data_IF_693224024701
#
_entry.id   IF_693224024701
#
_cell.length_a   1.000
_cell.length_b   1.000
_cell.length_c   1.000
_cell.angle_alpha   90.00
_cell.angle_beta   90.00
_cell.angle_gamma   90.00
#
_symmetry.space_group_name_H-M   'P 1'
#
loop_
_entity.id
_entity.type
_entity.pdbx_description
1 polymer ?
#
# COMPACT_ATOMS: atom_id res chain seq x y z
N UNK A 1 -6.97 11.50 -24.18
CA UNK A 1 -7.61 10.50 -23.45
C UNK A 1 -6.56 9.46 -22.94
N UNK A 2 -6.68 9.22 -20.97
CA UNK A 2 -5.88 8.71 -19.99
C UNK A 2 -6.68 8.14 -20.98
N UNK A 3 -6.06 6.30 -20.51
CA UNK A 3 -6.67 4.75 -20.46
C UNK A 3 -5.87 4.22 -19.37
N UNK A 4 -7.30 4.87 -18.17
CA UNK A 4 -6.92 4.37 -16.92
C UNK A 4 -8.23 3.14 -17.41
N UNK A 5 -7.68 1.83 -16.39
CA UNK A 5 -8.49 1.24 -15.88
C UNK A 5 -9.31 1.15 -14.16
N UNK A 6 -9.99 0.56 -13.60
CA UNK A 6 -10.68 0.37 -12.62
C UNK A 6 -10.34 -1.59 -12.62
N UNK A 7 -9.44 -1.49 -11.45
CA UNK A 7 -8.94 -2.79 -10.65
C UNK A 7 -10.35 -3.40 -10.25
N UNK A 8 -11.09 -3.67 -10.46
CA UNK A 8 -12.16 -4.94 -10.06
C UNK A 8 -12.07 -6.22 -10.31
N UNK A 9 -12.62 -6.72 -9.45
CA UNK A 9 -12.46 -8.78 -8.98
C UNK A 9 -12.98 -9.38 -10.52
N UNK A 10 -11.81 -10.18 -10.71
CA UNK A 10 -11.45 -10.41 -12.61
C UNK A 10 -10.59 -9.71 -13.60
N UNK A 11 -9.87 -8.71 -12.58
CA UNK A 11 -9.04 -8.06 -13.20
C UNK A 11 -7.49 -8.47 -12.58
N UNK A 12 -6.31 -8.98 -13.52
CA UNK A 12 -5.16 -9.12 -13.09
C UNK A 12 -4.76 -8.86 -12.45
N UNK A 13 -4.35 -7.51 -11.98
CA UNK A 13 -4.08 -7.17 -10.89
C UNK A 13 -4.48 -6.79 -9.29
N UNK A 14 -5.80 -7.94 -8.98
CA UNK A 14 -7.02 -7.31 -8.42
C UNK A 14 -6.44 -7.74 -7.12
N UNK A 15 -5.34 -9.42 -7.08
CA UNK A 15 -5.28 -9.85 -5.85
C UNK A 15 -3.82 -8.94 -5.17
N UNK A 16 -2.70 -8.26 -6.17
CA UNK A 16 -1.67 -7.16 -5.97
C UNK A 16 -3.15 -6.26 -5.35
N UNK A 17 -4.03 -5.44 -5.64
CA UNK A 17 -4.28 -4.56 -4.74
C UNK A 17 -4.72 -4.79 -3.77
N UNK A 18 -5.45 -5.92 -3.51
CA UNK A 18 -6.23 -6.07 -2.21
C UNK A 18 -4.49 -6.37 -1.04
N UNK A 19 -3.84 -6.91 -1.16
CA UNK A 19 -2.57 -7.17 -0.87
C UNK A 19 -2.07 -5.83 -0.26
N UNK A 20 -2.23 -5.13 -1.58
CA UNK A 20 -1.12 -3.65 -1.43
C UNK A 20 -2.24 -2.90 0.18
N UNK A 21 -3.89 -2.56 -0.32
CA UNK A 21 -4.71 -2.22 0.61
C UNK A 21 -4.35 -2.93 2.58
N UNK A 22 -4.08 -4.54 2.16
CA UNK A 22 -3.91 -5.00 3.40
C UNK A 22 -2.98 -4.48 4.14
N UNK A 23 -2.32 -4.07 3.46
CA UNK A 23 -0.68 -4.01 3.68
C UNK A 23 -0.21 -2.56 4.31
N UNK A 24 -1.15 -1.68 3.77
CA UNK A 24 -1.04 -0.32 3.92
C UNK A 24 -2.03 0.07 4.99
N UNK A 25 -3.15 -0.73 5.31
CA UNK A 25 -4.13 -0.25 6.09
C UNK A 25 -3.88 -0.67 7.43
N UNK A 26 -2.63 -1.81 8.09
CA UNK A 26 -1.81 -2.13 8.87
C UNK A 26 -1.29 -1.66 9.20
N UNK A 27 -0.35 -0.38 8.78
CA UNK A 27 0.76 0.23 9.11
C UNK A 27 -0.35 0.74 10.05
N UNK A 28 -1.24 1.88 9.58
CA UNK A 28 -1.76 3.20 10.17
C UNK A 28 -2.43 2.67 11.66
N UNK A 29 -2.62 1.46 12.01
CA UNK A 29 -3.06 0.86 13.06
C UNK A 29 -1.90 1.02 14.43
N UNK A 30 -0.83 1.15 13.10
CA UNK A 30 0.48 0.99 14.57
C UNK A 30 0.59 2.66 15.24
N UNK A 31 0.68 2.65 16.42
CA UNK A 31 0.59 4.15 17.07
C UNK A 31 2.22 4.44 16.02
N UNK A 32 1.97 6.19 16.25
CA UNK A 32 3.20 7.27 15.79
C UNK A 32 3.94 7.19 17.19
N UNK A 33 5.21 6.91 17.58
CA UNK A 33 6.44 7.36 18.39
C UNK A 33 7.15 8.71 17.37
N UNK A 34 7.94 9.72 18.37
CA UNK A 34 8.80 10.19 18.15
C UNK A 34 9.99 9.49 17.59
N UNK A 35 10.87 10.07 15.99
CA UNK A 35 12.10 9.34 15.64
C UNK A 35 13.16 9.74 16.28
N UNK A 36 13.70 9.27 16.63
CA UNK A 36 15.61 8.57 16.91
C UNK A 36 16.15 8.21 15.48
N UNK A 37 17.33 7.98 16.01
CA UNK A 37 18.69 8.22 15.26
C UNK A 37 18.01 6.01 14.71
N UNK A 38 18.40 5.30 15.92
CA UNK A 38 17.56 3.93 14.90
C UNK A 38 16.24 3.51 14.13
N UNK A 39 15.55 4.49 14.05
CA UNK A 39 14.49 4.24 12.90
C UNK A 39 15.39 4.12 11.38
N UNK A 40 16.57 4.65 11.74
CA UNK A 40 17.20 5.06 10.29
C UNK A 40 18.67 3.98 9.64
N UNK A 41 18.51 2.93 10.71
CA UNK A 41 18.72 1.88 10.45
C UNK A 41 18.61 0.92 8.82
N UNK A 42 19.44 1.12 8.10
CA UNK A 42 19.13 0.26 6.83
C UNK A 42 18.66 -1.54 6.97
N UNK A 43 18.31 -1.82 8.18
CA UNK A 43 17.82 -3.26 8.97
C UNK A 43 16.74 -2.83 9.03
N UNK A 44 15.82 -1.56 8.99
CA UNK A 44 14.50 -1.68 9.78
C UNK A 44 13.61 -1.76 8.61
N UNK A 45 13.27 -2.83 8.95
CA UNK A 45 12.12 -3.73 8.23
C UNK A 45 10.42 -3.88 8.84
N UNK A 46 10.04 -3.88 9.05
CA UNK A 46 8.74 -4.54 9.24
C UNK A 46 7.79 -5.98 8.55
N UNK A 47 7.91 -6.56 9.21
CA UNK A 47 7.16 -8.43 8.37
C UNK A 47 6.08 -9.13 8.98
N UNK A 48 5.13 -8.65 8.21
CA UNK A 48 3.88 -9.43 9.02
C UNK A 48 3.58 -10.32 7.60
N UNK A 49 2.54 -11.31 8.52
CA UNK A 49 1.50 -12.42 7.63
C UNK A 49 0.52 -12.21 7.67
N UNK A 50 -0.08 -12.05 6.38
CA UNK A 50 -1.48 -12.49 6.32
C UNK A 50 -2.27 -13.19 6.03
N UNK A 51 -2.39 -14.54 6.75
CA UNK A 51 -2.96 -15.70 6.18
C UNK A 51 -4.36 -15.45 6.16
N UNK A 52 -5.07 -15.64 4.77
CA UNK A 52 -6.36 -15.53 5.06
C UNK A 52 -7.84 -15.60 5.91
N UNK A 53 -7.70 -16.76 6.55
CA UNK A 53 -8.60 -16.57 8.18
C UNK A 53 -7.75 -15.63 9.36
N UNK A 54 -7.09 -14.62 8.83
CA UNK A 54 -6.43 -13.82 9.79
C UNK A 54 -5.49 -14.58 10.98
N UNK A 55 -5.32 -13.06 11.81
CA UNK A 55 -4.67 -13.73 12.76
C UNK A 55 -4.72 -13.07 14.61
N UNK A 56 -3.78 -12.90 14.96
CA UNK A 56 -3.75 -12.17 16.37
C UNK A 56 -4.06 -10.77 16.03
N UNK A 57 -2.98 -10.36 14.72
CA UNK A 57 -2.37 -8.57 14.35
C UNK A 57 -3.16 -8.40 13.27
N UNK A 58 -3.29 -9.46 12.23
CA UNK A 58 -4.28 -9.02 11.37
C UNK A 58 -5.93 -9.48 10.86
N UNK A 59 -6.74 -8.84 10.41
CA UNK A 59 -7.93 -9.59 10.21
C UNK A 59 -8.23 -10.32 9.19
N UNK A 60 -9.28 -10.91 9.13
CA UNK A 60 -9.31 -12.03 8.00
C UNK A 60 -9.82 -11.62 6.48
N UNK A 61 -9.57 -11.91 5.52
CA UNK A 61 -9.69 -11.53 4.51
C UNK A 61 -9.81 -12.32 3.16
N UNK A 62 -10.29 -11.93 2.03
CA UNK A 62 -10.33 -12.58 0.89
C UNK A 62 -9.16 -13.51 -0.21
N UNK A 63 -7.81 -12.19 0.56
CA UNK A 63 -7.09 -12.65 -0.91
C UNK A 63 -6.03 -13.81 -0.03
N UNK A 64 -5.54 -14.24 -0.98
CA UNK A 64 -4.24 -15.40 -0.56
C UNK A 64 -3.09 -14.97 0.55
N UNK A 65 -3.10 -16.16 0.98
CA UNK A 65 -1.94 -15.86 1.83
C UNK A 65 -0.68 -15.38 1.64
N UNK A 66 0.02 -14.08 2.02
CA UNK A 66 0.85 -13.19 1.80
C UNK A 66 1.70 -12.98 3.15
N UNK A 67 2.93 -12.27 2.36
CA UNK A 67 4.07 -11.75 3.92
C UNK A 67 4.13 -10.02 3.13
N UNK A 68 3.44 -9.32 3.88
CA UNK A 68 3.93 -7.64 3.77
C UNK A 68 5.22 -7.50 4.43
N UNK A 69 5.94 -6.52 4.00
CA UNK A 69 7.39 -5.86 3.99
C UNK A 69 7.23 -4.67 4.14
N UNK A 70 7.25 -3.94 5.20
CA UNK A 70 7.71 -2.24 5.12
C UNK A 70 8.76 -1.87 5.03
N UNK A 71 9.12 -1.08 5.17
CA UNK A 71 10.42 -0.75 5.18
C UNK A 71 10.67 0.89 5.43
N UNK A 72 11.09 1.66 6.62
CA UNK A 72 11.79 1.92 7.29
C UNK A 72 10.08 3.03 7.65
N UNK A 73 9.12 2.01 8.33
CA UNK A 73 8.02 2.40 8.39
C UNK A 73 7.61 4.21 9.24
N UNK A 74 8.23 4.04 10.59
CA UNK A 74 8.38 5.00 11.43
C UNK A 74 8.80 6.34 10.12
N UNK A 75 9.97 6.06 9.62
CA UNK A 75 10.71 7.45 8.73
C UNK A 75 9.50 7.81 7.58
N UNK A 76 8.91 6.85 6.90
CA UNK A 76 7.84 7.35 5.71
C UNK A 76 6.55 7.43 6.48
N UNK A 77 5.90 7.20 7.32
CA UNK A 77 5.51 7.86 8.11
C UNK A 77 4.94 8.95 8.55
N UNK A 78 6.29 9.52 9.47
CA UNK A 78 7.21 11.00 9.51
C UNK A 78 6.85 11.71 8.23
N UNK A 79 7.50 11.68 7.18
CA UNK A 79 7.62 12.54 6.28
C UNK A 79 6.06 12.19 5.53
N UNK A 80 5.24 11.59 5.32
CA UNK A 80 3.76 11.75 5.14
C UNK A 80 3.00 12.58 5.90
N UNK A 81 3.12 13.03 7.09
CA UNK A 81 2.60 14.22 7.65
C UNK A 81 2.68 15.07 7.15
N UNK A 82 3.76 15.75 6.23
CA UNK A 82 3.66 17.31 5.90
C UNK A 82 3.85 16.68 4.54
N UNK A 83 2.72 17.18 3.47
CA UNK A 83 1.23 17.56 3.69
C UNK A 83 0.29 16.99 3.73
N UNK A 84 0.32 15.48 4.00
CA UNK A 84 -0.69 14.52 3.76
C UNK A 84 -1.19 13.92 5.46
N UNK A 85 -2.56 13.99 5.17
CA UNK A 85 -3.44 13.65 6.75
C UNK A 85 -3.55 12.20 6.40
N UNK A 86 -2.84 11.60 7.66
CA UNK A 86 -3.08 9.83 7.64
C UNK A 86 -4.49 9.16 7.55
N UNK A 87 -5.57 9.89 7.78
CA UNK A 87 -6.67 9.52 7.68
C UNK A 87 -6.92 9.56 6.35
N UNK A 88 -7.08 10.79 5.63
CA UNK A 88 -7.12 10.69 4.21
C UNK A 88 -6.19 10.22 3.50
N UNK A 89 -4.93 9.54 3.73
CA UNK A 89 -4.04 8.80 3.05
C UNK A 89 -4.70 7.46 2.77
N UNK A 90 -5.27 7.00 4.20
CA UNK A 90 -5.98 5.73 4.30
C UNK A 90 -7.14 5.46 3.16
N UNK A 91 -7.83 6.46 3.53
CA UNK A 91 -9.51 6.02 2.95
C UNK A 91 -8.83 6.39 1.25
N UNK A 92 -8.16 7.05 0.79
CA UNK A 92 -7.79 7.24 -0.52
C UNK A 92 -7.61 5.67 -1.70
N UNK A 93 -6.57 5.41 -0.43
CA UNK A 93 -5.89 3.87 -0.70
C UNK A 93 -6.52 2.65 -0.49
N UNK A 94 -7.39 2.67 0.97
CA UNK A 94 -7.56 1.37 1.40
C UNK A 94 -9.11 1.86 1.74
N UNK A 95 -9.57 2.68 1.38
CA UNK A 95 -10.92 2.57 1.50
C UNK A 95 -11.78 1.52 0.62
N UNK A 96 -12.90 1.71 0.22
CA UNK A 96 -13.91 1.12 -0.57
C UNK A 96 -13.65 1.20 -2.14
N UNK A 97 -13.22 2.15 -2.75
CA UNK A 97 -12.44 2.76 -4.04
C UNK A 97 -11.44 2.10 -4.43
N UNK A 98 -11.79 0.99 -5.71
CA UNK A 98 -10.79 0.15 -6.24
C UNK A 98 -9.59 1.30 -6.93
N UNK A 99 -8.48 1.43 -7.01
CA UNK A 99 -7.45 1.67 -7.70
C UNK A 99 -7.65 1.72 -9.30
N UNK A 100 -6.82 2.76 -9.76
CA UNK A 100 -6.98 2.47 -11.48
C UNK A 100 -5.43 2.33 -12.05
N UNK A 101 -5.20 1.13 -12.49
CA UNK A 101 -3.84 0.73 -13.35
C UNK A 101 -3.93 1.49 -14.70
N UNK A 102 -2.60 2.46 -14.71
CA UNK A 102 -2.52 3.25 -15.89
C UNK A 102 -1.34 2.48 -16.63
N UNK A 103 -2.35 2.50 -17.46
CA UNK A 103 -1.51 1.19 -18.84
C UNK A 103 0.21 2.74 -19.66
N UNK A 104 0.73 2.03 -18.82
CA UNK A 104 2.04 2.61 -19.26
C UNK A 104 2.34 2.38 -21.05
N UNK A 105 2.48 3.42 -22.05
CA UNK A 105 2.27 3.20 -23.38
C UNK A 105 3.79 2.83 -23.97
N UNK A 106 4.78 2.62 -23.03
CA UNK A 106 5.66 2.55 -23.82
C UNK A 106 6.12 0.87 -22.69
N UNK A 107 7.96 0.82 -23.44
CA UNK A 107 8.84 -0.43 -22.71
C UNK A 107 8.67 -0.65 -20.90
N UNK A 108 8.07 0.06 -20.47
CA UNK A 108 8.58 0.14 -19.06
C UNK A 108 7.70 -1.22 -18.06
N UNK A 109 8.58 -1.99 -17.92
CA UNK A 109 7.90 -3.27 -17.01
C UNK A 109 7.52 -3.00 -15.36
N UNK A 110 7.26 -1.96 -15.37
CA UNK A 110 7.13 -1.16 -14.57
C UNK A 110 4.81 -1.01 -14.17
N UNK A 111 4.66 -1.28 -13.29
CA UNK A 111 3.00 -1.18 -13.52
C UNK A 111 2.59 0.51 -12.31
N UNK A 112 1.73 0.56 -12.60
CA UNK A 112 1.30 2.10 -11.76
C UNK A 112 0.02 2.26 -11.60
N UNK A 113 -0.10 2.48 -10.11
CA UNK A 113 -1.88 2.67 -10.01
C UNK A 113 -1.90 3.68 -9.45
N UNK A 114 -3.31 4.45 -9.33
CA UNK A 114 -3.68 5.67 -8.88
C UNK A 114 -5.08 5.26 -7.89
N UNK A 115 -5.13 6.23 -6.96
CA UNK A 115 -6.11 6.31 -6.51
C UNK A 115 -7.40 7.34 -7.10
N UNK A 116 -8.60 7.16 -6.78
CA UNK A 116 -9.93 7.73 -7.70
C UNK A 116 -9.38 8.65 -7.43
N UNK A 117 -9.36 9.68 -6.68
CA UNK A 117 -9.01 10.90 -6.41
C UNK A 117 -7.89 11.73 -7.21
N UNK A 118 -6.90 10.94 -7.64
CA UNK A 118 -5.54 11.72 -8.88
C UNK A 118 -4.38 11.94 -7.16
N UNK A 119 -4.81 11.62 -6.20
CA UNK A 119 -3.69 12.28 -5.06
C UNK A 119 -2.34 11.31 -4.79
N UNK A 120 -2.89 10.02 -5.29
CA UNK A 120 -1.31 8.95 -4.97
C UNK A 120 -0.89 8.49 -5.85
N UNK A 121 -0.22 7.57 -6.04
CA UNK A 121 0.31 6.98 -7.27
C UNK A 121 1.29 5.75 -6.55
N UNK A 122 1.12 4.86 -6.61
CA UNK A 122 1.46 3.52 -6.43
C UNK A 122 2.59 3.21 -7.57
N UNK A 123 3.95 2.83 -7.74
CA UNK A 123 4.72 2.33 -8.51
C UNK A 123 5.01 1.17 -8.61
N UNK A 124 5.48 0.05 -8.72
CA UNK A 124 6.50 -0.91 -9.09
C UNK A 124 7.85 -0.76 -9.44
N UNK A 125 8.59 -1.57 -8.40
CA UNK A 125 10.29 -0.88 -8.64
C UNK A 125 10.48 -2.08 -9.12
N UNK A 126 12.07 -2.87 -9.95
CA UNK A 126 12.81 -3.76 -10.20
C UNK A 126 13.47 -3.37 -8.18
N UNK A 127 13.77 -4.49 -7.72
CA UNK A 127 14.12 -4.57 -6.64
C UNK A 127 16.23 -4.57 -7.30
#
# INVERSE_FOLDING_TARGET
MRNDLDISKGHKNYELMLQLQLGISQQQAVPLWELSSINFDPREKFWIQFPPEGSKVTPPHSSSDFWWKDYFPMVFRHLRKFPVDPIDYMLAICGNDALRELSSRGKGESFFYLTQDDRFMIKTVKK
#
